data_IF_785727414757
#
_entry.id   IF_785727414757
#
_cell.length_a   1.000
_cell.length_b   1.000
_cell.length_c   1.000
_cell.angle_alpha   90.00
_cell.angle_beta   90.00
_cell.angle_gamma   90.00
#
_symmetry.space_group_name_H-M   'P 1'
#
loop_
_entity.id
_entity.type
_entity.pdbx_description
1 polymer ?
#
# COMPACT_ATOMS: atom_id res chain seq x y z
N UNK A 1 -28.99 -7.74 10.69
CA UNK A 1 -29.01 -7.93 10.42
C UNK A 1 -28.27 -7.54 10.27
N UNK A 2 -28.16 -7.59 10.36
CA UNK A 2 -27.00 -7.07 9.99
C UNK A 2 -26.46 -6.89 9.60
N UNK A 3 -26.55 -6.48 9.55
CA UNK A 3 -25.52 -6.14 8.53
C UNK A 3 -24.71 -5.80 8.15
N UNK A 4 -25.60 -5.99 7.63
CA UNK A 4 -25.27 -5.77 6.75
C UNK A 4 -24.44 -5.29 7.01
N UNK A 5 -24.55 -4.68 6.29
CA UNK A 5 -23.80 -3.64 6.53
C UNK A 5 -23.00 -3.40 6.11
N UNK A 6 -23.04 -3.77 7.05
CA UNK A 6 -21.78 -3.30 7.33
C UNK A 6 -21.39 -3.38 5.96
N UNK A 7 -21.57 -4.50 5.58
CA UNK A 7 -20.85 -4.99 4.65
C UNK A 7 -21.23 -3.60 3.61
N UNK A 8 -21.80 -3.33 3.32
CA UNK A 8 -22.03 -2.43 2.24
C UNK A 8 -21.45 -1.44 2.16
N UNK A 9 -20.96 -1.08 3.18
CA UNK A 9 -20.04 0.08 3.34
C UNK A 9 -19.17 -0.04 2.71
N UNK A 10 -18.46 -0.80 2.86
CA UNK A 10 -17.56 -1.30 2.44
C UNK A 10 -17.25 -1.12 0.83
N UNK A 11 -18.48 -1.94 0.67
CA UNK A 11 -18.99 -1.12 -0.30
C UNK A 11 -18.86 -0.16 -1.05
N UNK A 12 -19.14 0.72 -0.39
CA UNK A 12 -19.48 1.63 -1.14
C UNK A 12 -17.91 2.32 -1.33
N UNK A 13 -16.74 1.95 -0.76
CA UNK A 13 -15.37 2.49 -1.01
C UNK A 13 -14.73 2.40 -2.68
N UNK A 14 -13.97 2.75 -3.17
CA UNK A 14 -13.26 1.98 -4.26
C UNK A 14 -12.26 1.33 -3.65
N UNK A 15 -12.59 0.27 -2.73
CA UNK A 15 -11.18 -0.77 -2.92
C UNK A 15 -11.59 -1.55 -3.18
N UNK A 16 -10.73 -2.18 -4.17
CA UNK A 16 -10.96 -3.40 -4.83
C UNK A 16 -10.53 -4.75 -4.14
N UNK A 17 -9.81 -4.20 -2.73
CA UNK A 17 -9.99 -5.54 -1.89
C UNK A 17 -10.86 -6.53 -1.21
N UNK A 18 -11.35 -7.69 -1.43
CA UNK A 18 -11.64 -8.17 -0.47
C UNK A 18 -11.78 -7.90 0.93
N UNK A 19 -13.31 -8.16 1.81
CA UNK A 19 -13.12 -7.48 3.24
C UNK A 19 -11.99 -8.46 3.57
N UNK A 20 -12.00 -9.53 3.43
CA UNK A 20 -11.27 -10.52 4.66
C UNK A 20 -9.74 -10.00 4.05
N UNK A 21 -9.16 -10.11 2.87
CA UNK A 21 -7.88 -9.60 2.74
C UNK A 21 -7.52 -8.25 2.81
N UNK A 22 -8.43 -7.28 2.83
CA UNK A 22 -8.08 -5.96 3.70
C UNK A 22 -8.02 -6.22 5.24
N UNK A 23 -8.07 -6.45 5.68
CA UNK A 23 -8.58 -6.86 7.04
C UNK A 23 -7.02 -7.50 7.27
N UNK A 24 -6.77 -8.85 6.62
CA UNK A 24 -5.28 -9.42 7.10
C UNK A 24 -4.62 -8.15 6.51
N UNK A 25 -4.29 -7.55 5.89
CA UNK A 25 -3.72 -6.87 5.23
C UNK A 25 -3.37 -5.33 6.24
N UNK A 26 -4.26 -4.98 6.61
CA UNK A 26 -4.61 -4.19 7.63
C UNK A 26 -4.06 -4.38 9.07
N UNK A 27 -4.30 -5.89 9.70
CA UNK A 27 -3.65 -6.18 11.14
C UNK A 27 -2.20 -6.66 10.80
N UNK A 28 -1.35 -7.06 9.26
CA UNK A 28 -0.34 -6.93 9.30
C UNK A 28 0.44 -5.48 9.29
N UNK A 29 -0.19 -4.73 8.87
CA UNK A 29 0.63 -3.47 9.32
C UNK A 29 0.16 -3.03 10.63
N UNK A 30 -0.57 -3.16 11.06
CA UNK A 30 -0.84 -2.83 12.86
C UNK A 30 0.73 -3.40 13.32
N UNK A 31 0.47 -4.81 13.03
CA UNK A 31 1.43 -5.41 14.02
C UNK A 31 2.82 -5.26 13.85
N UNK A 32 3.03 -5.08 12.89
CA UNK A 32 4.30 -4.28 12.27
C UNK A 32 5.05 -3.05 12.88
N UNK A 33 3.43 -1.97 12.67
CA UNK A 33 4.07 -0.68 13.61
C UNK A 33 4.17 -0.65 15.00
N UNK A 34 2.82 -1.59 15.33
CA UNK A 34 3.24 -1.88 16.80
C UNK A 34 4.59 -2.47 17.27
N UNK A 35 5.03 -3.00 16.26
CA UNK A 35 6.27 -3.97 16.56
C UNK A 35 7.54 -2.78 16.72
N UNK A 36 7.47 -1.63 15.88
CA UNK A 36 8.42 -1.06 15.61
C UNK A 36 8.76 -0.18 16.56
N UNK A 37 7.27 0.59 16.66
CA UNK A 37 7.10 1.29 17.91
C UNK A 37 7.45 1.62 19.43
N UNK A 38 7.37 0.38 19.30
CA UNK A 38 7.64 -0.41 20.64
C UNK A 38 9.43 -0.36 20.81
N UNK A 39 10.22 -0.07 20.08
CA UNK A 39 11.20 -0.70 20.46
C UNK A 39 12.12 0.77 20.04
N UNK A 40 11.40 1.69 19.29
CA UNK A 40 12.24 2.73 19.45
C UNK A 40 11.92 4.21 20.35
N UNK A 41 12.75 4.86 20.80
CA UNK A 41 12.64 6.06 21.42
C UNK A 41 11.66 6.83 21.08
N UNK A 42 10.36 7.73 21.10
CA UNK A 42 9.85 8.57 20.78
C UNK A 42 11.02 9.80 20.31
N UNK A 43 12.12 10.32 20.80
CA UNK A 43 12.63 11.26 20.21
C UNK A 43 13.70 10.66 18.88
N UNK A 44 13.55 9.25 18.58
CA UNK A 44 14.11 8.76 17.26
C UNK A 44 12.77 8.95 16.09
N UNK A 45 11.67 8.84 16.89
CA UNK A 45 10.82 8.96 15.19
C UNK A 45 10.63 10.14 15.22
N UNK A 46 11.01 10.44 13.50
CA UNK A 46 10.83 11.50 12.70
C UNK A 46 10.40 11.35 11.55
N UNK A 47 9.59 12.56 10.89
CA UNK A 47 8.95 12.10 9.65
C UNK A 47 8.32 10.60 9.20
N UNK A 48 7.45 10.10 10.53
CA UNK A 48 6.96 8.18 10.64
C UNK A 48 6.16 8.28 9.37
N UNK A 49 5.47 9.17 8.92
CA UNK A 49 4.41 9.22 7.62
C UNK A 49 5.21 8.56 6.44
N UNK A 50 6.43 9.49 6.50
CA UNK A 50 6.89 9.19 5.08
C UNK A 50 7.51 8.05 5.03
N UNK A 51 8.73 8.00 6.21
CA UNK A 51 9.16 6.51 6.28
C UNK A 51 8.31 5.42 5.96
N UNK A 52 7.09 5.32 6.90
CA UNK A 52 6.32 4.10 6.44
C UNK A 52 5.48 4.00 5.05
N UNK A 53 5.38 5.14 4.43
CA UNK A 53 4.45 5.37 3.02
C UNK A 53 5.91 4.60 2.30
N UNK A 54 6.98 5.15 2.60
CA UNK A 54 8.16 4.45 1.53
C UNK A 54 8.19 2.95 2.07
N UNK A 55 8.38 2.68 2.61
CA UNK A 55 8.52 1.33 3.25
C UNK A 55 7.29 0.07 2.35
N UNK A 56 5.81 0.87 2.60
CA UNK A 56 4.82 -0.02 1.63
C UNK A 56 5.02 0.51 0.37
N UNK A 57 5.16 1.48 -0.05
CA UNK A 57 4.97 1.54 -1.51
C UNK A 57 5.84 1.12 -2.17
N UNK A 58 7.72 0.44 -2.08
CA UNK A 58 8.21 0.14 -2.26
C UNK A 58 7.94 -1.35 -2.97
N UNK A 59 7.17 -2.74 -1.77
CA UNK A 59 6.96 -3.88 -2.07
C UNK A 59 4.73 -3.38 -2.96
N UNK A 60 4.53 -2.45 -2.82
CA UNK A 60 3.36 -2.54 -3.25
C UNK A 60 3.66 -2.48 -4.79
N UNK A 61 4.53 -1.27 -5.41
CA UNK A 61 5.15 -1.25 -6.54
C UNK A 61 5.92 -2.53 -7.20
N UNK A 62 6.64 -3.36 -6.62
CA UNK A 62 7.20 -4.36 -6.92
C UNK A 62 6.53 -5.16 -7.19
N UNK A 63 4.94 -5.49 -6.37
CA UNK A 63 4.00 -6.73 -6.84
C UNK A 63 3.33 -6.27 -7.83
N UNK A 64 2.93 -4.95 -7.97
CA UNK A 64 2.16 -4.74 -9.06
C UNK A 64 2.86 -4.43 -10.41
N UNK A 65 3.93 -4.46 -10.59
CA UNK A 65 5.01 -4.41 -11.26
C UNK A 65 4.63 -6.03 -11.90
N UNK A 66 5.41 -6.90 -11.52
CA UNK A 66 5.46 -8.21 -11.42
C UNK A 66 3.92 -8.71 -11.72
N UNK A 67 2.86 -8.18 -11.72
CA UNK A 67 1.55 -8.66 -11.79
C UNK A 67 1.02 -8.23 -13.03
N UNK A 68 1.75 -7.14 -13.55
CA UNK A 68 1.81 -6.74 -14.56
C UNK A 68 2.57 -6.79 -15.71
N UNK A 69 3.34 -8.00 -15.76
CA UNK A 69 4.89 -8.73 -16.19
C UNK A 69 5.42 -7.29 -17.11
N UNK A 70 5.82 -6.17 -15.97
CA UNK A 70 7.30 -4.94 -16.41
C UNK A 70 6.19 -3.99 -17.10
N UNK A 71 4.86 -4.24 -17.67
CA UNK A 71 4.29 -3.24 -18.52
C UNK A 71 4.02 -1.97 -17.62
N UNK A 72 4.39 -0.99 -17.95
CA UNK A 72 4.34 0.13 -16.80
C UNK A 72 2.55 0.76 -17.37
N UNK A 73 2.22 0.80 -18.62
CA UNK A 73 0.63 1.10 -18.59
C UNK A 73 -0.08 0.30 -17.88
N UNK A 74 -0.33 -0.98 -18.05
CA UNK A 74 -1.12 -1.75 -16.99
C UNK A 74 -0.54 -1.45 -15.88
N UNK A 75 0.32 -1.66 -15.03
CA UNK A 75 0.87 -1.33 -13.81
C UNK A 75 0.36 0.23 -13.62
N UNK A 76 -0.07 1.32 -14.03
CA UNK A 76 -0.29 2.26 -13.45
C UNK A 76 -1.78 2.43 -13.53
N UNK A 77 -2.20 1.55 -14.35
CA UNK A 77 -3.89 1.51 -14.53
C UNK A 77 -4.21 0.52 -13.05
N UNK A 78 -4.00 -0.46 -12.75
CA UNK A 78 -3.63 -1.20 -12.02
C UNK A 78 -3.86 -0.64 -10.44
N UNK A 79 -2.78 0.70 -10.33
CA UNK A 79 -2.83 1.37 -9.43
C UNK A 79 -3.38 2.55 -8.91
N UNK A 80 -3.86 2.86 -10.24
CA UNK A 80 -4.60 4.51 -10.03
C UNK A 80 -4.15 5.18 -10.40
N UNK A 81 -2.99 5.27 -10.89
CA UNK A 81 -2.01 6.42 -11.37
C UNK A 81 -1.67 6.71 -12.51
N UNK A 82 -1.04 7.89 -13.03
CA UNK A 82 -0.76 8.00 -14.35
C UNK A 82 0.97 7.50 -14.46
N UNK A 83 0.45 7.30 -15.56
CA UNK A 83 1.88 6.71 -16.07
C UNK A 83 3.49 7.67 -15.88
N UNK A 84 3.31 8.81 -15.94
CA UNK A 84 4.48 10.09 -15.36
C UNK A 84 4.79 9.82 -13.75
N UNK A 85 3.49 9.80 -13.33
CA UNK A 85 4.04 9.49 -11.75
C UNK A 85 4.28 7.90 -11.20
N UNK A 86 3.82 6.72 -11.56
CA UNK A 86 4.91 5.50 -11.69
C UNK A 86 6.18 5.60 -11.89
N UNK A 87 6.23 6.19 -12.96
CA UNK A 87 7.70 6.21 -13.39
C UNK A 87 8.53 7.07 -12.94
N UNK A 88 8.27 8.11 -12.48
CA UNK A 88 9.10 8.79 -10.70
C UNK A 88 9.29 8.11 -10.23
N UNK A 89 8.20 7.02 -9.58
CA UNK A 89 7.94 6.19 -8.32
C UNK A 89 9.47 5.25 -8.26
N UNK A 90 8.56 4.57 -9.84
CA UNK A 90 9.96 3.74 -9.83
C UNK A 90 11.44 4.06 -9.54
N UNK A 91 11.55 4.89 -10.19
CA UNK A 91 12.91 5.59 -9.85
C UNK A 91 13.41 5.98 -9.01
N UNK A 92 12.27 6.30 -8.41
CA UNK A 92 12.60 6.55 -6.84
C UNK A 92 13.29 5.28 -5.87
N UNK A 93 12.47 4.69 -6.38
CA UNK A 93 12.82 3.47 -5.88
C UNK A 93 14.14 2.23 -6.43
N UNK A 94 14.75 2.98 -7.68
CA UNK A 94 15.86 2.23 -8.29
C UNK A 94 14.70 1.19 -9.10
N UNK A 95 13.56 0.97 -9.47
CA UNK A 95 12.88 0.16 -9.98
C UNK A 95 12.96 0.08 -11.28
N UNK A 96 13.53 1.05 -12.09
CA UNK A 96 13.43 1.15 -13.50
C UNK A 96 14.59 1.65 -14.12
N UNK A 97 15.44 0.68 -15.19
CA UNK A 97 16.46 1.18 -15.98
C UNK A 97 17.30 2.36 -16.02
#
# INVERSE_FOLDING_TARGET
MTDPDSTSQNATTNTTLPPVQAQTLRHSVSTALNAYLANVDEEFIRDFYATVMAEVEQPLLAAVMHKARSNQSRAAVMLGLNRATLRKKLRQYQMLD
#
